data_IF_725396923337
#
_entry.id   IF_725396923337
#
_cell.length_a   1.000
_cell.length_b   1.000
_cell.length_c   1.000
_cell.angle_alpha   90.00
_cell.angle_beta   90.00
_cell.angle_gamma   90.00
#
_symmetry.space_group_name_H-M   'P 1'
#
loop_
_entity.id
_entity.type
_entity.pdbx_description
1 polymer ?
#
# COMPACT_ATOMS: atom_id res chain seq x y z
N UNK A 1 -0.04 13.01 13.56
CA UNK A 1 -0.96 12.45 12.17
C UNK A 1 -0.59 11.06 11.47
N UNK A 2 -1.27 10.19 11.77
CA UNK A 2 -1.21 9.13 11.65
C UNK A 2 -1.62 8.83 9.95
N UNK A 3 -1.09 9.51 8.98
CA UNK A 3 -1.91 9.92 7.96
C UNK A 3 -1.68 8.68 6.63
N UNK A 4 -1.65 7.39 7.50
CA UNK A 4 -1.33 6.21 6.96
C UNK A 4 -2.25 5.07 7.51
N UNK A 5 -2.97 4.11 6.67
CA UNK A 5 -4.28 3.87 7.49
C UNK A 5 -3.63 1.88 7.29
N UNK A 6 -3.01 1.82 6.16
CA UNK A 6 -2.84 -0.25 5.53
C UNK A 6 -1.60 0.54 4.89
N UNK A 7 -0.18 -0.30 5.91
CA UNK A 7 1.02 -0.59 5.41
C UNK A 7 1.39 -2.08 5.50
N UNK A 8 1.61 -2.30 3.87
CA UNK A 8 2.52 -3.25 3.41
C UNK A 8 3.56 -3.11 3.35
N UNK A 9 4.02 -4.55 3.78
CA UNK A 9 5.99 -4.76 3.60
C UNK A 9 6.54 -5.62 3.19
N UNK A 10 7.30 -6.28 2.08
CA UNK A 10 7.48 -7.71 1.52
C UNK A 10 8.85 -6.96 1.18
N UNK A 11 9.95 -7.77 1.70
CA UNK A 11 11.20 -7.30 1.36
C UNK A 11 11.81 -6.24 1.65
N UNK A 12 12.05 -5.82 0.35
CA UNK A 12 12.38 -4.14 -0.27
C UNK A 12 11.82 -2.95 -0.63
N UNK A 13 10.45 -3.49 -0.50
CA UNK A 13 9.05 -2.75 -0.66
C UNK A 13 8.29 -2.32 0.32
N UNK A 14 7.88 -1.47 0.40
CA UNK A 14 7.05 -0.11 1.53
C UNK A 14 5.63 0.21 0.50
N UNK A 15 4.47 -0.16 0.87
CA UNK A 15 3.16 0.13 0.39
C UNK A 15 2.01 1.00 1.24
N UNK A 16 1.88 1.87 1.42
CA UNK A 16 0.84 2.44 2.26
C UNK A 16 -0.33 3.24 1.48
N UNK A 17 -1.37 3.33 1.80
CA UNK A 17 -2.54 4.07 1.75
C UNK A 17 -2.29 5.57 2.20
N UNK A 18 -2.31 6.65 1.56
CA UNK A 18 -2.19 7.61 2.03
C UNK A 18 -4.25 8.17 2.45
N UNK A 19 -3.89 8.38 3.29
CA UNK A 19 -5.52 9.24 4.08
C UNK A 19 -6.01 9.98 3.49
N UNK A 20 -4.95 11.28 3.26
CA UNK A 20 -5.27 12.69 2.95
C UNK A 20 -5.92 12.40 1.68
N UNK A 21 -4.62 11.64 0.67
CA UNK A 21 -5.35 11.73 -0.89
C UNK A 21 -6.01 10.71 -1.26
N UNK A 22 -5.96 9.20 -0.59
CA UNK A 22 -6.71 8.35 -1.04
C UNK A 22 -5.30 7.61 -2.17
N UNK A 23 -4.09 7.82 -2.40
CA UNK A 23 -3.46 7.35 -3.34
C UNK A 23 -2.39 6.79 -2.59
N UNK A 24 -2.08 5.54 -3.42
CA UNK A 24 -1.01 3.87 -2.92
C UNK A 24 0.46 4.80 -3.09
N UNK A 25 1.04 4.99 -1.98
CA UNK A 25 2.32 5.15 -1.83
C UNK A 25 3.54 4.22 -2.33
N UNK A 26 4.29 3.59 -2.88
CA UNK A 26 5.39 3.01 -2.99
C UNK A 26 6.71 3.80 -2.72
N UNK A 27 7.50 2.88 -1.64
CA UNK A 27 9.01 3.07 -1.48
C UNK A 27 9.51 1.99 -1.19
N UNK A 28 10.62 1.97 -1.94
CA UNK A 28 12.13 1.01 -2.07
C UNK A 28 12.68 1.43 -1.15
N UNK A 29 12.99 0.77 -0.21
CA UNK A 29 14.47 0.53 0.63
C UNK A 29 15.54 0.94 -0.43
N UNK A 30 16.62 1.59 0.06
CA UNK A 30 17.58 2.05 -0.69
C UNK A 30 17.71 3.16 -1.88
N UNK A 31 16.28 3.14 -2.12
CA UNK A 31 16.01 3.96 -2.81
C UNK A 31 15.31 5.30 -2.60
N UNK A 32 15.93 6.95 -2.37
CA UNK A 32 14.96 8.15 -2.52
C UNK A 32 13.69 8.51 -3.24
N UNK A 33 13.06 7.63 -3.79
CA UNK A 33 11.96 8.22 -4.73
C UNK A 33 10.88 7.44 -3.86
N UNK A 34 9.96 7.97 -4.19
CA UNK A 34 8.55 7.69 -3.28
C UNK A 34 7.48 7.67 -4.59
N UNK A 35 7.05 6.87 -5.13
CA UNK A 35 6.17 6.81 -6.33
C UNK A 35 4.49 7.03 -5.69
N UNK A 36 4.39 7.68 -6.31
CA UNK A 36 2.28 8.01 -6.19
C UNK A 36 1.70 7.47 -6.97
N UNK A 37 0.39 6.38 -6.55
CA UNK A 37 -0.12 5.90 -7.30
C UNK A 37 -1.77 6.43 -7.18
N UNK A 38 -2.08 7.33 -8.66
CA UNK A 38 -3.45 7.95 -7.93
C UNK A 38 -4.73 6.43 -7.74
N UNK A 39 -5.64 6.95 -7.06
CA UNK A 39 -6.93 5.99 -6.92
C UNK A 39 -7.53 5.34 -8.02
N UNK A 40 -7.56 6.36 -9.32
CA UNK A 40 -8.29 6.24 -10.38
C UNK A 40 -7.79 5.48 -11.35
N UNK A 41 -6.15 4.51 -10.84
CA UNK A 41 -5.45 4.03 -11.89
C UNK A 41 -5.86 2.75 -11.58
N UNK A 42 -5.85 2.09 -13.30
CA UNK A 42 -5.90 0.22 -13.47
C UNK A 42 -5.14 -0.16 -12.45
N UNK A 43 -4.04 -0.03 -12.25
CA UNK A 43 -2.65 0.07 -11.16
C UNK A 43 -2.69 -0.24 -9.71
N UNK A 44 -3.86 1.26 -9.67
CA UNK A 44 -3.96 1.11 -7.92
C UNK A 44 -4.82 0.00 -7.68
N UNK A 45 -6.09 -0.48 -8.28
CA UNK A 45 -6.89 -1.07 -8.35
C UNK A 45 -6.27 -2.42 -8.32
N UNK A 46 -5.39 -3.00 -9.32
CA UNK A 46 -4.55 -4.32 -9.29
C UNK A 46 -3.87 -4.51 -7.98
N UNK A 47 -2.97 -3.18 -7.30
CA UNK A 47 -2.32 -3.51 -6.53
C UNK A 47 -2.92 -3.60 -5.03
N UNK A 48 -4.25 -2.99 -5.07
CA UNK A 48 -4.91 -3.05 -3.76
C UNK A 48 -5.71 -4.53 -4.02
N UNK A 49 -6.14 -5.51 -4.89
CA UNK A 49 -6.38 -6.63 -4.84
C UNK A 49 -5.37 -7.67 -4.72
N UNK A 50 -4.15 -7.30 -5.22
CA UNK A 50 -3.21 -8.31 -5.04
C UNK A 50 -2.63 -8.56 -3.86
N UNK A 51 -2.49 -7.10 -2.63
CA UNK A 51 -1.46 -6.75 -2.01
C UNK A 51 -2.31 -6.82 -0.62
N UNK A 52 -3.70 -6.07 -0.96
CA UNK A 52 -5.07 -6.07 0.28
C UNK A 52 -5.78 -6.90 0.55
N UNK A 53 -6.52 -7.35 -0.81
CA UNK A 53 -7.20 -7.78 -0.43
C UNK A 53 -7.22 -9.62 -0.46
N UNK A 54 -6.02 -9.99 -0.42
CA UNK A 54 -5.84 -11.17 0.50
C UNK A 54 -5.48 -11.24 1.29
N UNK A 55 -5.19 -10.00 2.44
CA UNK A 55 -4.64 -10.32 4.11
C UNK A 55 -6.31 -9.51 4.91
N UNK A 56 -7.27 -10.14 3.94
CA UNK A 56 -8.45 -9.44 5.04
C UNK A 56 -8.71 -11.26 5.77
N UNK A 57 -8.26 -11.75 5.23
CA UNK A 57 -8.19 -13.36 5.57
C UNK A 57 -7.30 -14.05 6.88
N UNK A 58 -6.24 -13.18 7.26
CA UNK A 58 -5.51 -13.29 8.00
C UNK A 58 -5.45 -12.87 9.52
N UNK A 59 -6.04 -12.26 9.57
CA UNK A 59 -6.45 -11.57 11.41
C UNK A 59 -7.62 -12.46 11.80
N UNK A 60 -7.84 -13.88 12.03
CA UNK A 60 -8.61 -14.49 12.44
C UNK A 60 -7.93 -15.57 12.72
N UNK A 61 -6.56 -16.06 13.95
CA UNK A 61 -6.44 -17.10 14.45
C UNK A 61 -4.84 -16.88 15.18
N UNK A 62 -5.15 -16.16 16.67
CA UNK A 62 -4.15 -17.10 17.32
C UNK A 62 -4.11 -15.94 18.77
#
# INVERSE_FOLDING_TARGET
METSKHLYKEGHYRFWLDTETGSLRIKFDGNKELYTIPKNSKLYDRLMEDFFSAKADEEIES
#
